data_IF_080221822336
#
_entry.id   IF_080221822336
#
_cell.length_a   1.000
_cell.length_b   1.000
_cell.length_c   1.000
_cell.angle_alpha   90.00
_cell.angle_beta   90.00
_cell.angle_gamma   90.00
#
_symmetry.space_group_name_H-M   'P 1'
#
loop_
_entity.id
_entity.type
_entity.pdbx_description
1 polymer ?
#
# COMPACT_ATOMS: atom_id res chain seq x y z
N UNK A 1 7.95 17.06 -8.37
CA UNK A 1 7.86 16.46 -7.16
C UNK A 1 8.10 14.78 -7.88
N UNK A 2 8.95 13.93 -6.88
CA UNK A 2 8.82 12.82 -6.48
C UNK A 2 7.91 12.20 -6.27
N UNK A 3 6.95 11.11 -7.36
CA UNK A 3 5.55 10.64 -7.05
C UNK A 3 6.26 9.40 -5.54
N UNK A 4 4.91 9.84 -4.73
CA UNK A 4 5.05 8.59 -3.32
C UNK A 4 4.77 7.37 -4.51
N UNK A 5 5.44 6.50 -3.67
CA UNK A 5 5.92 4.80 -4.17
C UNK A 5 5.32 4.08 -3.06
N UNK A 6 4.50 3.08 -2.75
CA UNK A 6 4.89 1.83 -1.94
C UNK A 6 5.08 0.45 -2.83
N UNK A 7 6.34 0.10 -2.47
CA UNK A 7 6.53 -0.97 -3.18
C UNK A 7 5.89 -2.45 -2.26
N UNK A 8 5.01 -2.48 -2.71
CA UNK A 8 4.48 -4.20 -1.92
C UNK A 8 4.67 -5.09 -1.75
N UNK A 9 5.28 -5.90 -0.46
CA UNK A 9 5.38 -6.80 0.10
C UNK A 9 4.37 -7.42 0.51
N UNK A 10 3.38 -7.78 1.24
CA UNK A 10 2.14 -8.44 1.47
C UNK A 10 0.96 -7.33 1.25
N UNK A 11 -0.51 -8.44 1.29
CA UNK A 11 -1.54 -8.17 1.46
C UNK A 11 -1.75 -9.28 2.42
N UNK A 12 -3.04 -8.46 3.39
CA UNK A 12 -3.56 -9.62 4.29
C UNK A 12 -5.23 -9.39 4.29
N UNK A 13 -6.15 -10.19 4.09
CA UNK A 13 -7.25 -10.15 4.36
C UNK A 13 -8.04 -10.49 5.86
N UNK A 14 -8.48 -9.79 6.17
CA UNK A 14 -8.66 -9.31 8.11
C UNK A 14 -10.48 -9.69 7.91
N UNK A 15 -11.04 -10.28 9.03
CA UNK A 15 -11.95 -10.18 9.52
C UNK A 15 -13.01 -8.58 9.05
N UNK A 16 -13.97 -9.07 9.22
CA UNK A 16 -14.86 -7.14 9.02
C UNK A 16 -15.11 -6.79 7.93
N UNK A 17 -14.52 -7.36 6.64
CA UNK A 17 -14.23 -6.80 5.24
C UNK A 17 -13.14 -5.72 5.11
N UNK A 18 -11.80 -6.07 6.03
CA UNK A 18 -10.64 -5.21 6.09
C UNK A 18 -10.02 -5.62 5.00
N UNK A 19 -8.89 -5.29 3.83
CA UNK A 19 -7.73 -5.54 3.35
C UNK A 19 -6.60 -4.91 3.91
N UNK A 20 -5.36 -5.12 4.18
CA UNK A 20 -3.83 -4.43 4.44
C UNK A 20 -3.12 -4.79 3.71
N UNK A 21 -2.73 -3.88 3.00
CA UNK A 21 -1.41 -3.29 2.11
C UNK A 21 -0.33 -3.22 2.81
N UNK A 22 0.74 -3.68 2.92
CA UNK A 22 2.13 -3.27 3.26
C UNK A 22 3.03 -3.21 2.24
N UNK A 23 4.14 -2.47 2.19
CA UNK A 23 4.86 -2.65 1.57
C UNK A 23 6.01 -1.15 2.21
N UNK A 24 7.35 -1.07 1.15
CA UNK A 24 8.17 -0.21 2.03
C UNK A 24 8.29 0.87 1.04
N UNK A 25 7.85 2.41 1.42
CA UNK A 25 7.09 3.31 0.99
C UNK A 25 9.44 4.02 -0.08
N UNK A 26 9.00 4.82 -0.84
CA UNK A 26 9.59 5.69 -1.48
C UNK A 26 9.02 7.54 -1.78
N UNK A 27 9.94 8.07 -1.13
CA UNK A 27 9.77 9.17 -1.47
C UNK A 27 8.30 9.79 -0.41
N UNK A 28 7.80 8.92 0.35
CA UNK A 28 6.89 9.04 1.48
C UNK A 28 6.85 9.91 2.81
N UNK A 29 7.46 11.51 3.18
CA UNK A 29 7.77 11.73 4.07
C UNK A 29 6.95 12.04 5.33
N UNK A 30 5.66 11.63 5.31
CA UNK A 30 4.64 12.08 6.06
C UNK A 30 3.55 10.75 6.05
N UNK A 31 2.81 10.80 7.37
CA UNK A 31 1.75 10.16 7.12
C UNK A 31 0.63 10.36 6.53
N UNK A 32 -0.06 9.23 5.82
CA UNK A 32 -0.79 9.94 4.94
C UNK A 32 -2.43 9.41 5.86
N UNK A 33 -2.54 10.35 7.07
CA UNK A 33 -3.97 10.00 7.77
C UNK A 33 -5.72 9.82 7.08
N UNK A 34 -5.60 10.12 5.99
CA UNK A 34 -7.10 10.75 5.54
C UNK A 34 -6.91 9.77 4.13
N UNK A 35 -7.98 9.34 3.44
CA UNK A 35 -8.41 8.54 2.40
C UNK A 35 -6.91 9.11 1.16
N UNK A 36 -6.70 7.91 0.30
CA UNK A 36 -6.06 8.38 -0.91
C UNK A 36 -5.59 7.14 -1.98
N UNK A 37 -5.78 7.91 -3.11
CA UNK A 37 -5.75 6.75 -4.40
C UNK A 37 -4.45 6.88 -4.88
N UNK A 38 -4.17 5.10 -5.11
CA UNK A 38 -3.05 4.94 -5.56
C UNK A 38 -3.01 3.87 -6.81
N UNK A 39 -2.46 3.96 -7.60
CA UNK A 39 -2.50 3.18 -9.00
C UNK A 39 -1.55 2.38 -8.76
N UNK A 40 -2.31 0.90 -9.20
CA UNK A 40 -1.55 0.02 -8.97
C UNK A 40 -0.99 -0.91 -9.84
N UNK A 41 0.47 -1.44 -10.23
CA UNK A 41 1.23 -1.73 -11.31
C UNK A 41 2.11 -3.11 -11.01
N UNK A 42 1.57 -3.96 -11.69
CA UNK A 42 2.46 -5.43 -11.92
C UNK A 42 3.11 -5.22 -12.78
N UNK A 43 4.65 -5.45 -12.60
CA UNK A 43 5.77 -5.74 -13.55
C UNK A 43 5.70 -4.24 -14.08
N UNK A 44 5.42 -2.72 -14.05
CA UNK A 44 5.51 -1.99 -14.48
C UNK A 44 4.60 -1.62 -15.15
N UNK A 45 3.36 -2.52 -15.70
CA UNK A 45 2.05 -2.68 -16.29
C UNK A 45 0.68 -2.09 -15.19
N UNK A 46 0.17 -0.74 -15.49
CA UNK A 46 -0.69 -0.23 -14.55
C UNK A 46 -1.98 -1.43 -14.99
N UNK A 47 -2.51 -1.56 -13.36
CA UNK A 47 -3.54 -3.07 -13.44
C UNK A 47 -5.25 -2.52 -12.85
N UNK A 48 -5.15 -1.46 -12.04
CA UNK A 48 -5.84 -0.47 -11.54
C UNK A 48 -5.73 0.56 -10.38
N UNK A 49 -6.70 0.90 -9.80
CA UNK A 49 -6.61 1.93 -9.08
C UNK A 49 -7.48 1.68 -7.37
N UNK A 50 -7.08 1.86 -6.42
CA UNK A 50 -7.36 1.88 -5.01
C UNK A 50 -7.35 2.30 -4.32
N UNK A 51 -8.83 3.24 -3.99
CA UNK A 51 -8.66 3.92 -2.35
C UNK A 51 -8.08 3.16 -0.96
N UNK A 52 -7.10 4.04 -0.44
CA UNK A 52 -7.21 3.42 0.80
C UNK A 52 -8.23 4.28 1.32
N UNK A 53 -8.22 3.67 2.59
CA UNK A 53 -8.82 4.62 3.98
C UNK A 53 -7.62 5.42 5.00
N UNK A 54 -6.94 4.73 5.28
CA UNK A 54 -5.38 5.50 6.09
C UNK A 54 -4.31 4.52 5.72
N UNK A 55 -3.07 5.15 6.28
CA UNK A 55 -2.35 4.62 7.26
C UNK A 55 -2.32 3.42 8.03
N UNK A 56 -2.63 2.47 8.35
CA UNK A 56 -2.82 1.52 9.41
C UNK A 56 -1.71 1.47 10.31
N UNK A 57 -0.70 1.99 10.98
CA UNK A 57 0.25 2.00 11.89
C UNK A 57 0.00 2.97 13.65
N UNK A 58 -0.52 2.34 14.65
CA UNK A 58 0.05 2.51 15.65
C UNK A 58 1.88 2.89 15.81
N UNK A 59 2.50 3.13 15.27
CA UNK A 59 4.04 3.41 15.39
C UNK A 59 4.21 4.32 16.22
N UNK A 60 5.29 4.61 17.20
CA UNK A 60 5.90 5.57 17.89
C UNK A 60 6.47 6.61 16.56
N UNK A 61 6.36 8.09 16.77
CA UNK A 61 6.65 9.32 15.55
C UNK A 61 8.02 9.08 15.40
N UNK A 62 8.75 7.92 16.30
CA UNK A 62 10.29 7.43 15.91
C UNK A 62 10.28 6.72 14.82
N UNK A 63 9.42 5.87 14.43
CA UNK A 63 8.93 4.87 13.10
C UNK A 63 8.79 5.65 12.02
N UNK A 64 8.90 6.79 11.26
CA UNK A 64 8.59 7.18 10.15
C UNK A 64 9.73 7.19 9.44
N UNK A 65 10.94 6.76 10.50
CA UNK A 65 12.35 6.03 9.60
C UNK A 65 12.59 4.83 8.65
N UNK A 66 11.49 4.31 9.33
CA UNK A 66 11.26 2.59 8.95
C UNK A 66 10.67 2.25 7.31
N UNK A 67 10.74 3.12 6.73
CA UNK A 67 10.02 3.58 5.23
C UNK A 67 8.59 2.20 5.13
N UNK A 68 8.32 1.05 6.13
CA UNK A 68 7.76 0.17 5.64
C UNK A 68 6.36 0.77 6.06
N UNK A 69 5.08 0.56 5.40
CA UNK A 69 4.13 1.45 5.49
C UNK A 69 2.90 0.13 5.18
N UNK A 70 1.79 0.42 5.77
CA UNK A 70 1.18 -0.19 6.42
C UNK A 70 -0.80 0.53 5.93
N UNK A 71 -1.43 0.16 4.58
CA UNK A 71 -2.23 1.09 4.16
C UNK A 71 -3.61 -0.10 4.62
N UNK A 72 -4.98 0.39 4.85
CA UNK A 72 -6.06 -0.27 4.98
C UNK A 72 -7.09 -0.02 3.31
N UNK A 73 -7.58 -0.97 3.83
CA UNK A 73 -8.48 -0.97 2.11
C UNK A 73 -10.03 -1.15 2.59
N UNK A 74 -11.16 -0.96 2.62
CA UNK A 74 -11.92 -1.46 3.06
C UNK A 74 -13.09 -2.20 2.08
N UNK A 75 -12.98 -3.35 1.86
CA UNK A 75 -13.65 -4.93 1.20
C UNK A 75 -12.26 -5.92 1.09
N UNK A 76 -12.90 -6.91 0.32
CA UNK A 76 -11.42 -7.86 0.02
C UNK A 76 -10.86 -7.62 -0.92
N UNK A 77 -9.28 -8.03 -1.13
CA UNK A 77 -8.63 -8.04 -2.22
C UNK A 77 -8.94 -9.12 -2.61
N UNK A 78 -8.78 -9.58 -3.70
CA UNK A 78 -8.33 -11.47 -4.22
C UNK A 78 -6.83 -11.43 -4.19
N UNK A 79 -6.28 -11.43 -3.33
CA UNK A 79 -4.83 -11.74 -3.21
C UNK A 79 -4.13 -12.69 -4.46
N UNK A 80 -4.87 -13.75 -4.54
CA UNK A 80 -4.26 -14.75 -6.12
C UNK A 80 -4.09 -14.08 -7.32
N UNK A 81 -4.84 -12.67 -7.42
CA UNK A 81 -3.81 -12.07 -8.61
C UNK A 81 -3.18 -11.11 -8.22
N UNK A 82 -2.44 -11.41 -7.15
CA UNK A 82 -1.12 -10.89 -7.52
C UNK A 82 0.35 -12.19 -6.88
N UNK A 83 1.22 -12.19 -7.28
CA UNK A 83 1.97 -13.01 -6.90
C UNK A 83 3.59 -12.27 -6.73
N UNK A 84 3.99 -11.84 -5.28
CA UNK A 84 4.74 -11.33 -4.84
C UNK A 84 6.26 -11.74 -4.68
N UNK A 85 6.01 -13.15 -5.33
CA UNK A 85 7.52 -13.82 -5.10
C UNK A 85 8.28 -13.93 -6.91
N UNK A 86 7.22 -13.85 -7.99
CA UNK A 86 7.79 -13.53 -9.06
C UNK A 86 7.42 -11.98 -9.91
N UNK A 87 6.50 -11.48 -9.54
CA UNK A 87 5.89 -10.23 -9.90
C UNK A 87 6.56 -8.66 -8.53
N UNK A 88 6.66 -7.91 -9.47
CA UNK A 88 6.92 -6.50 -8.67
C UNK A 88 5.89 -5.30 -8.77
N UNK A 89 5.29 -5.58 -7.54
CA UNK A 89 3.75 -5.03 -7.62
C UNK A 89 4.17 -3.59 -6.54
N UNK A 90 4.10 -2.32 -7.64
CA UNK A 90 3.71 -0.95 -6.95
C UNK A 90 3.01 -0.14 -6.88
N UNK A 91 2.77 0.64 -5.77
CA UNK A 91 1.46 1.82 -6.09
C UNK A 91 2.38 2.98 -5.95
N UNK A 92 1.40 3.46 -6.61
CA UNK A 92 1.58 5.48 -6.80
C UNK A 92 0.64 6.24 -6.43
N UNK A 93 0.89 6.58 -5.63
CA UNK A 93 -0.24 8.03 -5.40
C UNK A 93 -0.57 9.07 -6.19
N UNK A 94 -1.90 9.21 -6.37
CA UNK A 94 -2.02 9.85 -7.51
C UNK A 94 -2.11 11.58 -7.29
#
# INVERSE_FOLDING_TARGET
MKKEILKLNSIFNMSFDETFFTGEAENINTFINDKSQWDIFINDIYFDTIEFENENLPLDKSEIKTKNRSFSYKGFFDKNLLDFKNQNIILRLK
#
